data_IF_322326962323
#
_entry.id   IF_322326962323
#
_cell.length_a   1.000
_cell.length_b   1.000
_cell.length_c   1.000
_cell.angle_alpha   90.00
_cell.angle_beta   90.00
_cell.angle_gamma   90.00
#
_symmetry.space_group_name_H-M   'P 1'
#
loop_
_entity.id
_entity.type
_entity.pdbx_description
1 polymer ?
#
# COMPACT_ATOMS: atom_id res chain seq x y z
N UNK A 1 18.02 -5.66 12.11
CA UNK A 1 17.00 -5.73 12.02
C UNK A 1 16.14 -5.03 10.89
N UNK A 2 15.77 -5.53 10.05
CA UNK A 2 15.40 -3.91 8.63
C UNK A 2 13.69 -4.15 9.35
N UNK A 3 13.52 -2.96 9.54
CA UNK A 3 11.70 -2.63 9.81
C UNK A 3 11.35 -2.01 8.27
N UNK A 4 12.08 -2.38 7.43
CA UNK A 4 11.72 -2.24 6.11
C UNK A 4 10.47 -2.86 5.67
N UNK A 5 10.64 -4.72 6.33
CA UNK A 5 9.93 -5.83 6.05
C UNK A 5 8.33 -5.22 6.46
N UNK A 6 7.76 -4.32 7.08
CA UNK A 6 6.60 -3.94 7.98
C UNK A 6 6.19 -2.57 7.12
N UNK A 7 7.13 -2.14 6.38
CA UNK A 7 6.82 -0.66 5.28
C UNK A 7 5.33 -1.10 4.22
N UNK A 8 5.68 -2.01 3.68
CA UNK A 8 3.73 -2.33 2.77
C UNK A 8 2.98 -2.63 3.48
N UNK A 9 3.32 -2.75 4.81
CA UNK A 9 1.77 -3.14 5.26
C UNK A 9 0.92 -1.96 5.71
N UNK A 10 2.42 -1.19 6.75
CA UNK A 10 1.95 0.01 7.22
C UNK A 10 1.77 1.23 6.66
N UNK A 11 2.28 1.53 5.23
CA UNK A 11 1.64 2.40 4.34
C UNK A 11 -0.02 2.71 3.69
N UNK A 12 -0.12 1.12 3.05
CA UNK A 12 -1.64 1.17 3.15
C UNK A 12 -2.53 1.43 4.28
N UNK A 13 -2.29 0.87 5.41
CA UNK A 13 -3.42 1.25 6.45
C UNK A 13 -3.20 2.45 7.08
N UNK A 14 -1.80 2.91 7.04
CA UNK A 14 -2.05 4.78 7.13
C UNK A 14 -2.79 5.43 6.26
N UNK A 15 -2.16 5.01 5.01
CA UNK A 15 -3.16 5.90 3.43
C UNK A 15 -4.97 5.88 3.57
N UNK A 16 -4.98 4.37 4.10
CA UNK A 16 -6.29 4.18 4.49
C UNK A 16 -7.00 4.80 5.70
N UNK A 17 -6.25 4.92 6.73
CA UNK A 17 -6.68 5.55 7.66
C UNK A 17 -6.82 7.13 7.79
N UNK A 18 -5.80 7.93 6.87
CA UNK A 18 -5.89 9.44 6.65
C UNK A 18 -6.58 9.25 5.76
N UNK A 19 -7.14 8.39 4.76
CA UNK A 19 -8.34 8.09 3.32
C UNK A 19 -9.65 8.68 4.61
N UNK A 20 -10.02 7.98 5.77
CA UNK A 20 -10.96 7.92 6.37
C UNK A 20 -11.52 9.31 6.85
N UNK A 21 -9.96 10.03 7.54
CA UNK A 21 -10.13 11.04 7.61
C UNK A 21 -10.53 12.62 7.09
N UNK A 22 -10.48 12.17 5.92
CA UNK A 22 -10.87 13.35 4.56
C UNK A 22 -11.89 12.61 3.73
N UNK A 23 -12.84 12.10 4.06
CA UNK A 23 -13.76 11.20 3.77
C UNK A 23 -14.57 12.15 2.93
N UNK A 24 -15.03 13.32 3.12
CA UNK A 24 -15.84 14.37 2.65
C UNK A 24 -14.46 14.90 1.36
N UNK A 25 -13.56 14.97 1.44
CA UNK A 25 -12.80 15.54 0.50
C UNK A 25 -12.61 14.73 -1.00
N UNK A 26 -13.16 14.44 -1.70
CA UNK A 26 -12.39 13.46 -3.37
C UNK A 26 -11.89 13.78 -3.50
N UNK A 27 -11.02 15.29 -3.81
CA UNK A 27 -9.88 15.36 -4.04
C UNK A 27 -8.16 15.05 -3.09
N UNK A 28 -8.87 15.26 -1.80
CA UNK A 28 -7.68 14.61 -0.67
C UNK A 28 -7.70 12.93 -0.92
N UNK A 29 -9.07 12.33 -1.06
CA UNK A 29 -8.54 11.13 -1.47
C UNK A 29 -8.20 10.27 -1.91
N UNK A 30 -8.38 11.30 -3.96
CA UNK A 30 -7.40 10.91 -4.97
C UNK A 30 -6.25 11.54 -4.78
N UNK A 31 -5.48 12.20 -4.33
CA UNK A 31 -4.13 12.57 -3.48
C UNK A 31 -3.52 11.51 -2.70
N UNK A 32 -4.19 11.35 -1.96
CA UNK A 32 -3.67 10.08 -0.84
C UNK A 32 -4.08 8.43 -1.39
N UNK A 33 -5.10 7.99 -2.33
CA UNK A 33 -4.57 7.32 -2.72
C UNK A 33 -3.37 6.96 -3.95
N UNK A 34 -2.42 7.78 -4.75
CA UNK A 34 -2.02 8.12 -5.51
C UNK A 34 -0.60 8.02 -4.97
N UNK A 35 -0.30 8.88 -3.89
CA UNK A 35 0.71 9.05 -2.66
C UNK A 35 1.02 8.02 -1.82
N UNK A 36 -0.50 7.08 -1.60
CA UNK A 36 0.06 5.96 -0.94
C UNK A 36 -0.22 4.57 -1.96
N UNK A 37 -0.01 4.84 -2.94
CA UNK A 37 0.18 3.46 -3.76
C UNK A 37 1.38 3.65 -4.47
N UNK A 38 1.78 5.05 -4.40
CA UNK A 38 3.19 5.12 -4.96
C UNK A 38 4.08 4.91 -4.11
N UNK A 39 4.28 5.42 -2.53
CA UNK A 39 4.85 4.89 -1.27
C UNK A 39 5.32 3.19 -1.41
N UNK A 40 3.94 2.56 -1.54
CA UNK A 40 3.95 1.18 -1.59
C UNK A 40 4.94 0.81 -2.26
N UNK A 41 4.72 1.06 -3.59
CA UNK A 41 5.70 0.23 -4.79
C UNK A 41 7.14 0.94 -4.43
N UNK A 42 7.64 2.41 -3.89
CA UNK A 42 8.60 2.70 -3.70
C UNK A 42 9.22 1.63 -2.74
N UNK A 43 8.55 1.10 -1.77
CA UNK A 43 8.97 0.34 -0.39
C UNK A 43 8.99 -1.07 -0.89
N UNK A 44 8.50 -1.51 -1.64
CA UNK A 44 8.39 -2.78 -1.90
C UNK A 44 9.55 -3.08 -2.73
N UNK A 45 9.84 -2.35 -3.66
CA UNK A 45 10.76 -2.41 -4.75
C UNK A 45 12.05 -2.33 -3.50
N UNK A 46 11.74 -1.56 -2.47
CA UNK A 46 13.18 -1.42 -1.66
C UNK A 46 13.55 -3.17 -0.83
N UNK A 47 12.38 -3.27 -0.68
CA UNK A 47 12.20 -4.79 0.16
C UNK A 47 12.92 -5.95 -0.93
N UNK A 48 12.18 -5.75 -2.01
CA UNK A 48 12.38 -7.09 -2.83
C UNK A 48 14.16 -6.40 -2.93
N UNK A 49 15.20 -5.19 -3.58
CA UNK A 49 16.13 -5.35 -3.08
C UNK A 49 17.28 -5.64 -1.80
N UNK A 50 16.68 -5.81 -0.51
CA UNK A 50 17.35 -5.89 0.30
C UNK A 50 17.05 -8.00 0.25
N UNK A 51 16.11 -8.15 0.11
CA UNK A 51 16.03 -9.46 -0.08
C UNK A 51 16.53 -10.60 -1.15
N UNK A 52 17.02 -9.70 -2.41
CA UNK A 52 17.61 -9.91 -3.67
C UNK A 52 19.41 -10.02 -2.71
N UNK A 53 19.55 -9.23 -2.33
CA UNK A 53 20.92 -8.90 -1.45
C UNK A 53 21.49 -9.86 -0.38
N UNK A 54 21.01 -9.75 0.66
CA UNK A 54 20.78 -10.11 2.06
C UNK A 54 20.14 -11.93 2.42
N UNK A 55 19.29 -12.05 1.06
CA UNK A 55 18.27 -13.07 1.64
C UNK A 55 17.13 -12.93 2.08
N UNK A 56 16.41 -14.34 2.87
CA UNK A 56 15.37 -14.21 3.29
C UNK A 56 15.55 -12.84 4.50
N UNK A 57 14.58 -12.52 5.02
CA UNK A 57 14.68 -11.45 5.93
C UNK A 57 13.32 -11.59 6.85
N UNK A 58 13.76 -11.93 8.00
CA UNK A 58 12.91 -12.02 8.88
C UNK A 58 12.63 -11.06 10.16
N UNK A 59 11.25 -10.53 10.38
CA UNK A 59 11.15 -9.93 11.94
C UNK A 59 10.16 -10.05 12.52
N UNK A 60 10.28 -10.59 14.31
CA UNK A 60 9.66 -10.70 15.20
C UNK A 60 8.87 -9.63 15.34
N UNK A 61 7.75 -8.78 15.35
CA UNK A 61 6.68 -7.58 15.46
C UNK A 61 5.79 -8.28 17.18
N UNK A 62 6.13 -7.28 17.93
CA UNK A 62 5.88 -6.73 19.56
C UNK A 62 6.24 -7.43 20.63
N UNK A 63 7.91 -8.17 20.39
CA UNK A 63 8.92 -8.21 21.36
C UNK A 63 8.35 -9.63 22.20
N UNK A 64 7.57 -10.34 21.25
CA UNK A 64 7.34 -11.26 21.91
C UNK A 64 8.19 -12.74 21.09
N UNK A 65 8.75 -13.54 22.20
CA UNK A 65 9.73 -14.78 22.03
C UNK A 65 9.11 -15.84 20.95
N UNK A 66 9.57 -16.18 20.35
CA UNK A 66 8.81 -17.57 19.57
C UNK A 66 8.13 -18.69 20.67
N UNK A 67 7.68 -19.35 20.99
CA UNK A 67 6.60 -20.14 19.43
C UNK A 67 4.96 -18.97 19.77
N UNK A 68 4.77 -17.74 19.80
CA UNK A 68 3.61 -17.32 20.00
C UNK A 68 3.60 -15.68 18.87
N UNK A 69 5.40 -15.16 18.65
CA UNK A 69 4.93 -14.06 18.27
C UNK A 69 4.53 -14.50 16.25
N UNK A 70 4.47 -12.58 16.36
CA UNK A 70 4.06 -12.62 14.85
C UNK A 70 5.27 -12.34 13.93
N UNK A 71 5.55 -13.52 13.54
CA UNK A 71 7.04 -13.44 12.79
C UNK A 71 6.24 -12.77 11.34
N UNK A 72 6.97 -11.36 10.42
CA UNK A 72 7.05 -11.30 9.36
C UNK A 72 8.02 -11.71 8.63
N UNK A 73 7.85 -12.63 7.84
CA UNK A 73 9.45 -13.48 6.92
C UNK A 73 8.98 -12.56 5.63
N UNK A 74 9.52 -12.07 5.06
CA UNK A 74 10.14 -12.11 3.22
C UNK A 74 11.24 -12.87 2.73
N UNK A 75 10.85 -13.19 1.63
CA UNK A 75 11.30 -14.29 0.69
C UNK A 75 10.91 -13.86 -0.34
N UNK A 76 11.96 -14.06 -1.37
CA UNK A 76 11.94 -13.50 -2.52
C UNK A 76 10.85 -13.60 -3.53
N UNK A 77 10.16 -14.63 -3.53
CA UNK A 77 8.80 -14.78 -3.81
C UNK A 77 7.88 -13.75 -3.61
N UNK A 78 7.70 -13.51 -2.22
CA UNK A 78 7.13 -12.89 -1.26
C UNK A 78 6.98 -11.11 -1.59
N UNK A 79 8.40 -11.10 -1.60
CA UNK A 79 8.52 -9.76 -2.35
C UNK A 79 8.26 -9.17 -3.41
N UNK A 80 8.54 -10.17 -4.32
CA UNK A 80 7.87 -9.87 -5.95
C UNK A 80 6.72 -9.47 -5.94
N UNK A 81 6.23 -10.66 -5.37
CA UNK A 81 4.54 -10.30 -5.21
C UNK A 81 4.02 -8.65 -4.47
N UNK A 82 4.77 -8.55 -3.94
CA UNK A 82 4.33 -6.91 -2.70
C UNK A 82 4.67 -5.99 -3.80
N UNK A 83 5.96 -5.96 -5.11
CA UNK A 83 5.99 -5.31 -5.86
C UNK A 83 5.21 -5.13 -7.20
N UNK A 84 4.79 -6.18 -7.42
CA UNK A 84 3.38 -6.65 -8.28
C UNK A 84 1.91 -6.09 -7.88
N UNK A 85 1.78 -6.00 -6.67
CA UNK A 85 0.96 -5.64 -5.89
C UNK A 85 0.83 -4.29 -5.87
N UNK A 86 1.86 -3.21 -5.79
CA UNK A 86 2.37 -1.85 -6.03
C UNK A 86 2.28 -1.77 -7.13
N UNK A 87 2.70 -2.40 -8.45
CA UNK A 87 2.39 -1.99 -9.94
C UNK A 87 1.26 -1.51 -10.02
N UNK A 88 0.65 -3.04 -9.75
CA UNK A 88 -0.92 -2.62 -9.86
C UNK A 88 -1.72 -1.62 -9.31
N UNK A 89 -1.64 -1.42 -8.09
CA UNK A 89 -2.24 -0.55 -7.17
C UNK A 89 -2.21 1.16 -7.82
N UNK A 90 -0.99 0.87 -7.91
CA UNK A 90 -0.70 2.40 -8.62
C UNK A 90 -1.48 2.72 -9.96
N UNK A 91 -1.09 1.80 -11.16
CA UNK A 91 -1.58 1.90 -11.83
C UNK A 91 -3.58 1.99 -12.17
N UNK A 92 -4.13 1.44 -11.04
CA UNK A 92 -5.53 1.38 -10.91
C UNK A 92 -5.96 2.41 -10.32
N UNK A 93 -4.85 3.23 -9.42
CA UNK A 93 -5.29 4.49 -8.88
C UNK A 93 -4.83 5.19 -9.73
N UNK A 94 -4.09 5.88 -11.02
CA UNK A 94 -3.91 6.97 -11.86
C UNK A 94 -5.07 6.39 -12.30
N UNK A 95 -5.52 5.15 -12.93
CA UNK A 95 -6.42 4.86 -14.02
C UNK A 95 -8.22 5.47 -13.78
N UNK A 96 -8.33 5.07 -12.14
CA UNK A 96 -9.25 5.93 -11.23
C UNK A 96 -9.43 7.19 -11.14
N UNK A 97 -8.53 7.98 -11.72
CA UNK A 97 -8.10 9.41 -11.31
C UNK A 97 -9.16 9.89 -12.66
N UNK A 98 -8.51 8.87 -13.75
CA UNK A 98 -9.31 9.40 -15.37
C UNK A 98 -10.38 9.78 -15.53
N UNK A 99 -11.00 7.84 -14.88
CA UNK A 99 -12.89 7.38 -14.99
C UNK A 99 -13.55 7.82 -14.14
N UNK A 100 -13.05 7.93 -12.88
CA UNK A 100 -14.29 8.16 -11.80
C UNK A 100 -14.60 10.09 -11.32
N UNK A 101 -13.56 10.37 -12.48
CA UNK A 101 -13.73 11.69 -12.66
C UNK A 101 -15.15 12.76 -13.35
N UNK A 102 -15.26 11.75 -14.35
CA UNK A 102 -16.42 11.93 -15.25
C UNK A 102 -18.01 11.13 -14.71
N UNK A 103 -18.14 11.06 -13.79
CA UNK A 103 -18.82 10.47 -13.15
C UNK A 103 -20.33 11.72 -13.60
N UNK A 104 -21.11 11.22 -13.74
CA UNK A 104 -22.00 11.77 -14.69
C UNK A 104 -23.53 13.04 -13.56
N UNK A 105 -23.07 13.89 -12.85
CA UNK A 105 -24.32 14.12 -12.58
C UNK A 105 -25.58 13.78 -12.71
N UNK A 106 -26.31 12.90 -12.48
CA UNK A 106 -27.96 12.81 -12.93
C UNK A 106 -28.73 14.03 -12.65
N UNK A 107 -28.84 14.50 -13.47
CA UNK A 107 -29.32 15.99 -13.93
C UNK A 107 -31.14 15.24 -13.54
N UNK A 108 -31.67 16.12 -12.77
CA UNK A 108 -33.01 16.13 -12.24
C UNK A 108 -34.02 15.56 -12.91
N UNK A 109 -34.71 14.48 -12.21
CA UNK A 109 -35.62 13.80 -12.73
C UNK A 109 -36.81 13.84 -11.32
N UNK A 110 -36.30 14.44 -10.67
CA UNK A 110 -37.23 14.90 -9.33
C UNK A 110 -37.44 16.62 -9.27
N UNK A 111 -38.10 17.14 -9.67
CA UNK A 111 -38.56 19.06 -9.71
C UNK A 111 -40.20 18.68 -9.94
#
# INVERSE_FOLDING_TARGET
MNPQIALPILIPLLAGAVSLVFWRSRAMQRLIAVLGTAALLITSIGLLVSVNRDGIQVMQMGGWVAPFGISLVADLLGAIMVVLTGIIGFAVALYSLATTGAATRPSAIFR
#
